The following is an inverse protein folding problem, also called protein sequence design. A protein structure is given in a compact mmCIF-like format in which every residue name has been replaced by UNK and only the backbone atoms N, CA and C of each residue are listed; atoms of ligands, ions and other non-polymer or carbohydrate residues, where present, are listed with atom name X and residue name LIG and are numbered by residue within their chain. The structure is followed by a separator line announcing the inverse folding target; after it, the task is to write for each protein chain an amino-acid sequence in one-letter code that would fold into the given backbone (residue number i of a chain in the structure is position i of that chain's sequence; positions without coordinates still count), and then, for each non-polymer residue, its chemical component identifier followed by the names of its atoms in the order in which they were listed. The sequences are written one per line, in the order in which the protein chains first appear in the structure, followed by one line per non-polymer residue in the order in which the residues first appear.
data_IF_096075232462
#
_entry.id   IF_096075232462
#
_cell.length_a   1.000
_cell.length_b   1.000
_cell.length_c   1.000
_cell.angle_alpha   90.00
_cell.angle_beta   90.00
_cell.angle_gamma   90.00
#
_symmetry.space_group_name_H-M   'P 1'
#
loop_
_entity.id
_entity.type
_entity.pdbx_description
1 polymer ?
#
# COMPACT_ATOMS: atom_id res chain seq x y z
N UNK A 1 -60.17 -35.58 -30.54
CA UNK A 1 -59.98 -34.95 -29.74
C UNK A 1 -58.27 -34.76 -28.61
N UNK A 2 -57.21 -34.05 -29.30
CA UNK A 2 -56.25 -33.64 -28.53
C UNK A 2 -55.73 -32.49 -28.35
N UNK A 3 -55.39 -32.39 -27.15
CA UNK A 3 -55.10 -31.65 -26.31
C UNK A 3 -53.69 -30.73 -26.43
N UNK A 4 -53.12 -30.40 -26.83
CA UNK A 4 -51.64 -30.10 -27.18
C UNK A 4 -51.50 -29.10 -26.07
N UNK A 5 -50.42 -29.39 -24.53
CA UNK A 5 -50.15 -28.64 -23.68
C UNK A 5 -48.83 -28.19 -24.16
N UNK A 6 -48.80 -26.43 -24.48
CA UNK A 6 -47.87 -25.79 -24.70
C UNK A 6 -47.34 -25.39 -23.01
N UNK A 7 -46.00 -26.30 -23.06
CA UNK A 7 -44.99 -25.79 -21.99
C UNK A 7 -44.15 -24.56 -22.37
N UNK A 8 -44.61 -23.69 -21.59
CA UNK A 8 -43.45 -22.38 -21.56
C UNK A 8 -42.62 -22.41 -20.82
N UNK A 9 -41.00 -23.10 -21.33
CA UNK A 9 -40.06 -22.47 -21.21
C UNK A 9 -39.64 -20.59 -20.28
N UNK A 10 -39.88 -20.80 -19.60
CA UNK A 10 -39.09 -19.53 -18.61
C UNK A 10 -37.71 -19.52 -18.18
N UNK A 11 -36.75 -18.81 -19.61
CA UNK A 11 -35.47 -18.86 -19.51
C UNK A 11 -35.57 -17.69 -17.97
N UNK A 12 -34.97 -18.30 -16.81
CA UNK A 12 -34.62 -17.12 -16.24
C UNK A 12 -32.94 -17.00 -16.19
N UNK A 13 -32.59 -15.80 -16.93
CA UNK A 13 -31.52 -14.72 -17.20
C UNK A 13 -31.02 -14.77 -15.41
N UNK A 14 -29.71 -15.80 -15.41
CA UNK A 14 -29.09 -15.18 -14.12
C UNK A 14 -28.35 -13.96 -14.39
N UNK A 15 -28.82 -13.03 -14.34
CA UNK A 15 -27.98 -11.56 -13.41
C UNK A 15 -26.58 -12.05 -13.83
N UNK A 16 -25.17 -12.22 -14.04
CA UNK A 16 -23.96 -12.18 -13.50
C UNK A 16 -23.73 -11.09 -13.44
N UNK A 17 -23.43 -11.16 -12.07
CA UNK A 17 -22.75 -10.08 -11.68
C UNK A 17 -21.01 -10.05 -12.30
N UNK A 18 -20.80 -9.01 -12.62
CA UNK A 18 -19.59 -8.86 -13.76
C UNK A 18 -18.97 -8.02 -12.46
N UNK A 19 -18.05 -8.81 -11.92
CA UNK A 19 -17.08 -8.72 -11.27
C UNK A 19 -16.21 -7.67 -11.98
N UNK A 20 -16.10 -6.34 -11.89
CA UNK A 20 -14.83 -6.03 -12.66
C UNK A 20 -14.17 -5.73 -12.26
N UNK A 21 -12.74 -6.59 -13.34
CA UNK A 21 -10.86 -6.80 -12.97
C UNK A 21 -10.32 -5.87 -12.21
N UNK A 22 -10.94 -4.74 -12.22
CA UNK A 22 -10.82 -3.65 -11.20
C UNK A 22 -10.61 -3.66 -9.24
N UNK A 23 -12.08 -4.78 -9.10
CA UNK A 23 -11.81 -5.25 -7.77
C UNK A 23 -11.21 -6.51 -7.49
N UNK A 24 -10.47 -7.43 -8.16
CA UNK A 24 -9.52 -8.08 -7.99
C UNK A 24 -8.35 -7.68 -7.56
N UNK A 25 -8.32 -7.69 -5.67
CA UNK A 25 -7.19 -6.89 -4.81
C UNK A 25 -6.22 -8.13 -5.14
N UNK A 26 -4.97 -8.35 -5.81
CA UNK A 26 -3.94 -9.14 -5.56
C UNK A 26 -3.23 -8.12 -4.38
N UNK A 27 -2.58 -8.91 -3.51
CA UNK A 27 -1.58 -8.59 -2.28
C UNK A 27 -0.57 -8.02 -2.61
N UNK A 28 0.09 -7.12 -2.44
CA UNK A 28 1.53 -6.69 -3.13
C UNK A 28 2.18 -7.89 -2.49
N UNK A 29 3.30 -7.83 -3.54
CA UNK A 29 4.58 -9.42 -3.46
C UNK A 29 5.50 -8.49 -2.52
N UNK A 30 5.40 -9.13 -1.30
CA UNK A 30 6.03 -8.49 0.36
C UNK A 30 7.35 -8.53 -0.29
N UNK A 31 7.76 -9.57 -0.89
CA UNK A 31 9.39 -10.10 -1.14
C UNK A 31 10.08 -9.29 -1.84
N UNK A 32 9.57 -8.73 -3.13
CA UNK A 32 9.57 -7.87 -4.12
C UNK A 32 9.92 -6.83 -3.76
N UNK A 33 9.03 -6.50 -2.34
CA UNK A 33 9.24 -5.21 -1.87
C UNK A 33 10.24 -4.43 -0.78
N UNK A 34 10.64 -5.81 -0.10
CA UNK A 34 11.62 -5.85 0.70
C UNK A 34 13.06 -6.08 -0.18
N UNK A 35 12.85 -6.58 -1.29
CA UNK A 35 13.98 -6.76 -1.94
C UNK A 35 14.93 -5.65 -2.43
N UNK A 36 13.59 -4.96 -2.98
CA UNK A 36 14.00 -3.26 -3.87
C UNK A 36 14.22 -2.53 -2.51
N UNK A 37 13.64 -2.61 -1.87
CA UNK A 37 13.97 -1.44 -0.81
C UNK A 37 15.85 -1.80 0.39
N UNK A 38 15.35 -2.98 0.70
CA UNK A 38 16.75 -3.27 1.33
C UNK A 38 18.24 -3.62 0.54
N UNK A 39 18.17 -3.64 -0.51
CA UNK A 39 18.81 -3.13 -1.88
C UNK A 39 19.71 -1.93 -1.73
N UNK A 40 18.66 -1.09 -1.72
CA UNK A 40 19.34 0.60 -1.98
C UNK A 40 19.87 0.97 -0.29
N UNK A 41 18.88 0.00 0.76
CA UNK A 41 19.33 0.81 1.92
C UNK A 41 20.67 -0.10 2.21
N UNK A 42 21.19 -0.91 1.38
CA UNK A 42 22.46 -1.92 1.96
C UNK A 42 23.24 -1.04 1.24
N UNK A 43 23.27 -0.29 -0.12
CA UNK A 43 24.34 0.39 -1.07
C UNK A 43 24.41 1.90 -0.79
N UNK A 44 23.50 2.56 0.39
CA UNK A 44 23.49 3.94 0.12
C UNK A 44 22.23 4.46 -1.02
N UNK A 45 22.03 5.82 -0.90
CA UNK A 45 21.34 6.30 -1.84
C UNK A 45 21.72 8.02 -1.88
N UNK A 46 21.77 8.30 -3.13
CA UNK A 46 21.53 9.60 -3.33
C UNK A 46 20.01 10.35 -3.59
N UNK A 47 19.96 11.03 -1.98
CA UNK A 47 18.29 11.82 -2.26
C UNK A 47 18.21 13.08 -2.64
N UNK A 48 18.25 13.54 -3.78
CA UNK A 48 18.07 14.89 -4.32
C UNK A 48 19.94 15.12 -4.21
N UNK A 49 19.90 16.46 -3.16
CA UNK A 49 21.26 16.83 -3.13
C UNK A 49 21.99 16.07 -1.50
N UNK A 50 21.26 15.16 -1.43
CA UNK A 50 22.04 14.13 0.14
C UNK A 50 21.88 13.00 -0.37
N UNK A 51 23.14 12.71 0.23
CA UNK A 51 23.56 11.32 0.04
C UNK A 51 23.32 10.35 1.18
N UNK A 52 22.54 9.91 1.19
CA UNK A 52 22.60 8.78 2.70
C UNK A 52 23.45 7.20 2.45
N UNK A 53 24.33 7.43 3.65
CA UNK A 53 25.07 6.30 3.72
C UNK A 53 24.07 4.66 3.85
N UNK A 54 24.65 3.75 3.65
CA UNK A 54 24.08 2.46 3.77
C UNK A 54 23.81 2.17 5.38
N UNK A 55 22.33 2.02 5.42
CA UNK A 55 21.97 1.17 6.66
C UNK A 55 21.20 0.05 6.68
N UNK A 56 20.63 -0.37 7.98
CA UNK A 56 20.35 -1.46 8.36
C UNK A 56 19.19 -1.95 7.36
N UNK A 57 18.93 -3.44 6.99
CA UNK A 57 17.72 -3.84 6.27
C UNK A 57 16.43 -3.55 7.41
N UNK A 58 15.39 -3.64 6.95
CA UNK A 58 13.83 -3.55 7.03
C UNK A 58 13.51 -5.13 7.10
N UNK A 59 12.43 -5.22 8.18
CA UNK A 59 11.89 -6.13 7.78
C UNK A 59 10.20 -5.73 8.48
N UNK A 60 9.45 -6.88 7.62
CA UNK A 60 8.18 -7.04 7.15
C UNK A 60 7.43 -6.56 8.71
N UNK A 61 6.12 -6.04 8.57
CA UNK A 61 5.77 -5.48 10.04
C UNK A 61 3.83 -5.91 9.59
N UNK A 62 3.27 -6.72 9.97
CA UNK A 62 2.01 -6.75 9.63
C UNK A 62 0.88 -5.85 10.51
N UNK A 63 1.22 -5.36 11.40
CA UNK A 63 0.43 -4.04 11.94
C UNK A 63 0.79 -2.61 10.97
N UNK A 64 1.99 -2.48 10.44
CA UNK A 64 2.68 -1.42 9.76
C UNK A 64 1.56 -1.90 8.73
N UNK A 65 1.35 -2.72 7.59
CA UNK A 65 0.51 -3.17 6.44
C UNK A 65 -0.51 -3.03 6.86
N UNK A 66 -1.43 -3.32 7.74
CA UNK A 66 -3.06 -3.44 8.08
C UNK A 66 -2.86 -1.59 8.01
N UNK A 67 -2.11 -0.60 8.74
CA UNK A 67 -1.97 0.74 8.68
C UNK A 67 -2.24 0.62 7.02
N UNK A 68 -1.40 0.99 6.46
CA UNK A 68 -1.39 0.84 5.04
C UNK A 68 -2.37 0.92 4.11
N UNK A 69 -3.02 -0.68 4.58
CA UNK A 69 -4.25 -1.09 3.73
C UNK A 69 -5.38 0.18 4.10
N UNK A 70 -5.70 0.35 5.56
CA UNK A 70 -6.49 1.25 5.78
C UNK A 70 -6.58 2.46 5.04
N UNK A 71 -5.25 2.74 5.12
CA UNK A 71 -5.37 4.52 4.33
C UNK A 71 -5.45 4.07 3.05
N UNK A 72 -4.62 3.38 2.41
CA UNK A 72 -4.49 3.33 1.33
C UNK A 72 -6.61 3.21 0.52
N UNK A 73 -7.06 2.30 1.23
CA UNK A 73 -8.64 2.39 1.42
C UNK A 73 -9.12 3.07 1.16
N UNK A 74 -8.89 4.40 2.36
CA UNK A 74 -9.59 5.52 2.75
C UNK A 74 -8.77 6.48 1.65
N UNK A 75 -7.78 7.01 0.95
CA UNK A 75 -7.20 8.12 -0.22
C UNK A 75 -8.42 7.06 -1.28
N UNK A 76 -8.08 5.79 -1.63
CA UNK A 76 -9.29 5.43 -2.92
C UNK A 76 -10.06 5.73 -3.26
N UNK A 77 -11.32 6.05 -1.77
CA UNK A 77 -12.95 6.06 -1.51
C UNK A 77 -12.77 7.26 -1.61
N UNK A 78 -11.58 7.97 -0.87
CA UNK A 78 -11.72 9.71 -0.78
C UNK A 78 -11.30 10.34 -2.71
N UNK A 79 -10.94 9.50 -3.45
CA UNK A 79 -10.24 10.10 -4.50
C UNK A 79 -8.75 11.31 -4.20
N UNK A 80 -8.41 10.93 -3.25
CA UNK A 80 -7.46 12.07 -2.57
C UNK A 80 -6.41 11.47 -1.99
N UNK A 81 -5.44 12.07 -2.50
CA UNK A 81 -3.78 11.59 -1.56
C UNK A 81 -3.33 12.30 -0.87
N UNK A 82 -2.92 11.64 0.30
CA UNK A 82 -2.88 12.69 1.71
C UNK A 82 -2.15 11.44 2.79
N UNK A 83 -1.25 12.11 3.57
CA UNK A 83 -1.19 11.91 4.70
C UNK A 83 -2.15 11.28 5.89
N UNK A 84 -2.94 12.97 5.64
CA UNK A 84 -3.86 12.01 6.75
C UNK A 84 -5.25 11.59 6.61
N UNK A 85 -5.93 11.00 7.51
CA UNK A 85 -7.04 9.94 7.54
C UNK A 85 -8.57 11.32 7.49
N UNK A 86 -9.67 10.65 7.11
CA UNK A 86 -10.91 11.91 7.28
C UNK A 86 -11.08 12.39 8.17
N UNK A 87 -10.69 11.95 9.48
CA UNK A 87 -11.38 12.16 10.89
C UNK A 87 -9.81 13.31 11.46
N UNK A 88 -8.96 13.49 10.40
CA UNK A 88 -7.73 14.13 11.05
C UNK A 88 -6.14 13.61 11.47
N UNK A 89 -6.35 11.85 11.75
CA UNK A 89 -5.42 11.14 12.13
C UNK A 89 -4.35 11.21 10.84
N UNK A 90 -3.40 11.29 11.36
CA UNK A 90 -1.63 11.40 11.13
C UNK A 90 -1.40 9.88 11.21
N UNK A 91 -0.09 9.79 10.45
CA UNK A 91 0.06 7.85 10.35
C UNK A 91 0.56 7.57 11.62
N UNK A 92 1.45 8.01 12.28
CA UNK A 92 1.36 7.78 13.90
C UNK A 92 0.08 7.28 15.00
N UNK A 93 -0.78 8.22 14.62
CA UNK A 93 -2.30 7.78 15.49
C UNK A 93 -2.62 6.41 14.83
N UNK A 94 -2.35 6.40 13.61
CA UNK A 94 -2.88 4.82 12.73
C UNK A 94 -2.02 3.37 13.07
N UNK A 95 -0.69 3.96 13.28
CA UNK A 95 -0.06 2.86 13.95
C UNK A 95 -0.79 2.39 15.05
N UNK A 96 -0.91 3.60 16.42
CA UNK A 96 -1.29 3.39 17.30
C UNK A 96 -2.78 2.76 17.61
N UNK A 97 -3.61 2.67 16.73
CA UNK A 97 -5.00 2.18 16.57
C UNK A 97 -4.82 0.51 15.85
N UNK A 98 -3.21 0.14 15.26
CA UNK A 98 -3.35 -1.28 15.01
C UNK A 98 -2.55 -1.96 16.22
N UNK A 99 -2.46 -1.14 17.40
CA UNK A 99 -1.47 -1.83 18.40
C UNK A 99 -0.14 -1.72 18.01
N UNK A 100 0.88 -1.02 16.79
CA UNK A 100 2.15 -0.54 16.80
C UNK A 100 2.77 0.61 17.75
N UNK A 101 3.46 0.52 18.42
CA UNK A 101 3.99 1.18 19.84
C UNK A 101 5.46 1.82 19.40
N UNK A 102 5.35 2.74 18.33
CA UNK A 102 6.13 3.51 17.81
C UNK A 102 7.13 4.46 18.45
N UNK A 103 8.25 3.99 18.51
CA UNK A 103 9.54 5.11 19.38
C UNK A 103 9.98 6.05 17.82
N UNK A 104 10.00 5.59 16.52
CA UNK A 104 10.17 6.49 15.10
C UNK A 104 9.00 5.82 13.89
N UNK A 105 8.45 6.34 13.26
CA UNK A 105 7.64 6.56 11.63
C UNK A 105 8.44 7.40 10.93
N UNK A 106 8.01 7.03 9.71
CA UNK A 106 7.68 7.58 8.45
C UNK A 106 6.75 7.15 7.78
N UNK A 107 5.61 7.73 6.47
CA UNK A 107 5.08 7.28 5.62
C UNK A 107 5.62 8.26 4.28
N UNK A 108 5.23 7.40 3.57
CA UNK A 108 4.86 7.62 1.87
C UNK A 108 3.71 7.39 1.21
N UNK A 109 3.48 8.38 0.33
CA UNK A 109 2.09 8.33 -0.17
C UNK A 109 2.70 7.98 -1.46
N UNK A 110 1.73 7.54 -2.72
CA UNK A 110 1.80 7.55 -4.13
C UNK A 110 0.46 7.46 -4.56
N UNK A 111 0.32 7.80 -6.16
CA UNK A 111 -1.00 7.75 -6.91
C UNK A 111 -0.15 7.30 -8.31
N UNK A 112 -0.87 6.85 -9.08
CA UNK A 112 -0.99 6.65 -10.90
C UNK A 112 0.09 5.38 -10.83
N UNK A 113 0.99 4.38 -9.42
CA UNK A 113 1.64 3.13 -9.84
C UNK A 113 0.50 2.45 -9.80
N UNK A 114 1.39 1.28 -10.78
CA UNK A 114 0.37 -0.34 -11.14
C UNK A 114 1.02 -1.33 -10.23
N UNK A 115 2.57 -1.15 -10.18
CA UNK A 115 3.32 -2.28 -9.67
C UNK A 115 4.29 -1.84 -8.17
N UNK A 116 4.96 -2.67 -7.85
CA UNK A 116 5.83 -2.52 -7.04
C UNK A 116 7.49 -1.79 -7.78
N UNK A 117 7.63 -2.42 -8.71
CA UNK A 117 8.72 -1.48 -8.80
C UNK A 117 9.01 0.41 -9.36
N UNK A 118 7.67 0.24 -10.34
CA UNK A 118 7.43 1.86 -10.04
C UNK A 118 6.86 2.34 -9.04
N UNK A 119 6.64 2.03 -8.17
CA UNK A 119 6.33 2.58 -7.34
C UNK A 119 7.49 3.05 -6.21
N UNK A 120 8.34 1.96 -5.87
CA UNK A 120 9.38 2.15 -5.44
C UNK A 120 10.79 3.19 -6.33
N UNK A 121 10.38 2.95 -7.29
CA UNK A 121 11.13 3.89 -8.53
C UNK A 121 10.73 5.34 -8.24
N UNK A 122 9.50 5.59 -8.28
CA UNK A 122 8.72 6.55 -7.56
C UNK A 122 9.26 7.38 -6.51
N UNK A 123 9.46 6.65 -5.61
CA UNK A 123 9.67 7.15 -4.25
C UNK A 123 11.11 7.38 -4.22
N UNK A 124 11.89 6.42 -4.61
CA UNK A 124 13.26 6.86 -4.55
C UNK A 124 13.41 8.33 -5.73
N UNK A 125 12.78 8.62 -6.56
CA UNK A 125 13.29 9.73 -7.43
C UNK A 125 12.57 10.83 -6.74
N UNK A 126 11.98 10.90 -5.25
CA UNK A 126 11.60 12.12 -4.70
C UNK A 126 12.47 12.00 -3.73
N UNK A 127 13.27 13.35 -3.36
CA UNK A 127 14.09 13.35 -2.07
C UNK A 127 12.96 13.20 -0.89
N UNK A 128 12.46 13.80 -0.50
CA UNK A 128 11.95 13.27 1.05
C UNK A 128 11.13 11.66 1.06
N UNK A 129 10.94 11.38 -0.28
CA UNK A 129 10.34 9.84 -0.23
C UNK A 129 11.59 8.91 0.08
N UNK A 130 12.70 9.43 -0.87
CA UNK A 130 13.53 8.52 -0.57
C UNK A 130 14.81 8.47 0.57
N UNK A 131 14.33 9.62 1.80
CA UNK A 131 15.13 10.19 2.98
C UNK A 131 14.14 9.01 4.00
N UNK A 132 12.94 9.22 3.85
CA UNK A 132 11.76 8.17 4.79
C UNK A 132 12.60 6.58 4.06
N UNK A 133 12.55 6.04 3.07
CA UNK A 133 13.71 4.80 2.99
C UNK A 133 14.54 4.74 3.05
N UNK A 134 15.43 5.48 3.32
CA UNK A 134 16.83 5.66 4.00
C UNK A 134 17.37 6.00 5.33
N UNK A 135 15.87 5.95 6.21
CA UNK A 135 15.88 6.80 7.43
C UNK A 135 16.47 5.29 8.22
N UNK A 136 17.52 5.62 8.97
CA UNK A 136 18.29 5.00 9.73
C UNK A 136 17.74 4.58 11.41
N UNK A 137 16.51 5.00 11.84
CA UNK A 137 16.03 5.22 13.04
C UNK A 137 14.82 4.14 12.88
N UNK A 138 14.19 3.78 11.67
CA UNK A 138 13.03 2.76 11.29
C UNK A 138 13.83 1.56 10.94
N UNK A 139 13.08 0.28 11.36
CA UNK A 139 13.73 -1.17 11.26
C UNK A 139 12.44 -1.98 10.57
N UNK A 140 11.19 -1.25 10.45
CA UNK A 140 10.24 -2.17 9.61
C UNK A 140 9.31 -1.47 8.60
N UNK A 141 8.64 -2.41 8.32
CA UNK A 141 8.29 -1.92 7.05
C UNK A 141 6.93 -2.42 6.97
N UNK A 142 5.64 -1.71 6.13
CA UNK A 142 4.64 -2.13 5.74
C UNK A 142 3.76 -1.57 4.67
N UNK A 143 3.55 -2.11 3.55
CA UNK A 143 3.17 -1.74 2.39
C UNK A 143 2.16 -1.96 1.90
N UNK A 144 0.83 -1.31 1.34
CA UNK A 144 -0.19 -1.67 0.65
C UNK A 144 -0.54 -0.67 -0.62
N UNK A 145 -2.18 -1.54 -1.06
CA UNK A 145 -2.34 -0.48 -2.28
C UNK A 145 -3.70 -0.81 -2.46
N UNK A 146 -4.73 0.22 -2.62
CA UNK A 146 -6.34 0.21 -3.01
C UNK A 146 -6.61 0.70 -5.00
N UNK A 147 -6.73 0.26 -5.95
CA UNK A 147 -6.47 0.99 -7.07
C UNK A 147 -4.51 1.45 -7.34
N UNK A 148 -4.71 2.75 -7.65
CA UNK A 148 -3.59 3.39 -8.11
C UNK A 148 -3.09 4.15 -6.70
N UNK A 149 -3.76 3.89 -5.70
CA UNK A 149 -3.19 4.58 -4.27
C UNK A 149 -2.31 3.68 -3.58
N UNK A 150 -0.92 4.38 -3.41
CA UNK A 150 -0.22 3.64 -2.60
C UNK A 150 0.08 4.20 -1.05
N UNK A 151 0.21 3.12 -0.07
CA UNK A 151 1.09 3.61 1.28
C UNK A 151 2.27 3.05 1.36
N UNK A 152 3.46 3.69 2.01
CA UNK A 152 4.43 2.60 2.25
C UNK A 152 4.49 3.28 3.73
N UNK A 153 4.47 2.77 5.05
CA UNK A 153 4.48 2.96 6.11
C UNK A 153 5.95 2.56 6.93
N UNK A 154 6.89 3.02 7.60
CA UNK A 154 7.99 2.55 8.31
C UNK A 154 7.72 3.06 9.48
N UNK A 155 8.57 1.79 10.47
CA UNK A 155 8.73 2.07 11.73
C UNK A 155 9.62 1.40 12.48
N UNK A 156 10.12 2.35 14.62
CA UNK A 156 10.62 1.07 14.93
C UNK A 156 9.54 0.84 16.09
N UNK A 157 9.23 -0.50 16.89
CA UNK A 157 8.98 -0.70 18.14
C UNK A 157 9.51 -0.18 19.45
N UNK A 158 9.16 0.60 20.02
CA UNK A 158 9.38 0.82 21.47
C UNK A 158 10.19 -0.81 22.59
#
# INVERSE_FOLDING_TARGET
MARLLLLLLYCTIAKGQHESLSDLRFPVDKELLLTLVNTKRSQGCQCGDTYYPAVSPLTWNKKLSNAAQKHSDEMAKRKKLTHYSKNGDDPGKRLSKEGYRWHAYAENVAMGYFDERTVIQGWLSSPAHCANIMNPLVKEIGVAYNGKYWTQVFGSEE
#
